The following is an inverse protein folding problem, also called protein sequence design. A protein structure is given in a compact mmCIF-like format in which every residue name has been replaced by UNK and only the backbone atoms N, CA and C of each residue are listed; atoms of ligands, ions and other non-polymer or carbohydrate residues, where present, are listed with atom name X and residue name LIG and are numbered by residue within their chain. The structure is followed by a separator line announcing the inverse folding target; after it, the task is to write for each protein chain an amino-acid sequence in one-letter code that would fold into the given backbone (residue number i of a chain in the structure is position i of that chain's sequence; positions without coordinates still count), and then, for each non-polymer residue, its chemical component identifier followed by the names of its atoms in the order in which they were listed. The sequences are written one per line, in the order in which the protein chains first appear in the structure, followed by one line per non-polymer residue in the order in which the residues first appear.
data_IF_880679205261
#
_entry.id   IF_880679205261
#
_cell.length_a   1.000
_cell.length_b   1.000
_cell.length_c   1.000
_cell.angle_alpha   90.00
_cell.angle_beta   90.00
_cell.angle_gamma   90.00
#
_symmetry.space_group_name_H-M   'P 1'
#
loop_
_entity.id
_entity.type
_entity.pdbx_description
1 polymer ?
#
# COMPACT_ATOMS: atom_id res chain seq x y z
N UNK A 1 14.72 4.79 -2.43
CA UNK A 1 13.78 4.15 -2.77
C UNK A 1 13.28 3.52 -1.18
N UNK A 2 11.39 3.09 -1.60
CA UNK A 2 10.62 2.65 -0.30
C UNK A 2 11.27 1.30 -0.26
N UNK A 3 11.54 0.62 1.00
CA UNK A 3 11.83 -0.84 0.85
C UNK A 3 10.84 -1.86 1.34
N UNK A 4 9.47 -1.47 2.28
CA UNK A 4 8.92 -1.95 2.27
C UNK A 4 7.28 -1.04 1.48
N UNK A 5 6.66 -1.63 0.21
CA UNK A 5 5.55 -1.23 -0.55
C UNK A 5 4.14 -1.89 0.17
N UNK A 6 4.14 -3.40 0.85
CA UNK A 6 3.22 -3.66 1.63
C UNK A 6 2.46 -3.43 2.91
N UNK A 7 3.86 -3.15 3.82
CA UNK A 7 3.05 -3.19 4.53
C UNK A 7 2.45 -1.83 5.13
N UNK A 8 1.13 -1.95 5.70
CA UNK A 8 0.03 -1.46 6.16
C UNK A 8 -0.23 -0.76 7.63
N UNK A 9 0.95 -0.58 8.08
CA UNK A 9 1.15 0.60 9.33
C UNK A 9 2.33 1.63 8.78
N UNK A 10 1.35 2.38 8.77
CA UNK A 10 1.84 4.00 8.04
C UNK A 10 0.81 5.45 8.99
N UNK A 11 2.14 6.23 8.96
CA UNK A 11 1.26 7.29 9.26
C UNK A 11 1.52 8.61 7.82
N UNK A 12 0.17 9.39 7.93
CA UNK A 12 0.26 10.35 6.58
C UNK A 12 -0.08 11.14 7.24
N UNK A 13 0.72 12.49 6.71
CA UNK A 13 -0.19 14.02 7.07
C UNK A 13 -1.71 14.18 6.55
N UNK A 14 -2.05 14.61 7.48
CA UNK A 14 -3.60 14.92 6.85
C UNK A 14 -3.82 15.53 5.20
N UNK A 15 -3.35 16.25 4.75
CA UNK A 15 -2.97 16.96 3.44
C UNK A 15 -2.78 15.97 2.81
N UNK A 16 -1.72 15.45 2.54
CA UNK A 16 -1.03 14.41 1.74
C UNK A 16 -2.21 13.33 2.04
N UNK A 17 -2.25 12.66 2.48
CA UNK A 17 -3.96 12.05 2.78
C UNK A 17 -4.94 12.04 1.60
N UNK A 18 -5.70 13.32 2.33
CA UNK A 18 -6.36 13.35 1.21
C UNK A 18 -6.64 13.91 -0.27
N UNK A 19 -5.24 14.31 -0.50
CA UNK A 19 -4.60 14.04 -2.30
C UNK A 19 -4.42 13.48 -2.58
N UNK A 20 -3.70 12.35 -2.11
CA UNK A 20 -3.38 11.33 -2.82
C UNK A 20 -4.28 9.79 -2.95
N UNK A 21 -5.75 10.11 -1.53
CA UNK A 21 -6.43 9.53 -1.98
C UNK A 21 -7.70 9.49 -2.77
N UNK A 22 -8.05 10.87 -2.97
CA UNK A 22 -8.64 11.18 -3.58
C UNK A 22 -8.42 10.52 -5.19
N UNK A 23 -7.21 10.54 -5.76
CA UNK A 23 -6.15 10.18 -6.79
C UNK A 23 -6.23 8.49 -6.82
N UNK A 24 -6.70 8.03 -5.72
CA UNK A 24 -6.02 6.25 -5.84
C UNK A 24 -7.50 5.83 -6.77
N UNK A 25 -7.66 4.78 -7.33
CA UNK A 25 -8.26 3.94 -7.43
C UNK A 25 -8.79 2.79 -7.29
N UNK A 26 -7.43 1.73 -7.08
CA UNK A 26 -7.50 0.37 -6.70
C UNK A 26 -7.95 -0.06 -5.50
N UNK A 27 -9.01 -0.93 -5.40
CA UNK A 27 -9.42 -1.33 -4.01
C UNK A 27 -8.78 -2.43 -3.97
N UNK A 28 -9.13 -3.17 -2.29
CA UNK A 28 -8.38 -4.33 -1.83
C UNK A 28 -7.02 -3.93 -1.35
N UNK A 29 -5.30 -4.84 -1.31
CA UNK A 29 -4.41 -5.13 -0.77
C UNK A 29 -4.03 -3.88 -1.74
N UNK A 30 -4.29 -3.55 -2.74
CA UNK A 30 -3.45 -2.81 -4.48
C UNK A 30 -3.74 -1.80 -3.94
N UNK A 31 -4.37 -0.87 -3.00
CA UNK A 31 -4.98 0.62 -2.90
C UNK A 31 -3.18 0.89 -2.10
N UNK A 32 -2.98 0.47 -0.97
CA UNK A 32 -1.93 0.66 -0.09
C UNK A 32 -1.01 1.16 -1.04
N UNK A 33 0.15 0.25 -2.34
CA UNK A 33 0.82 0.46 -3.38
C UNK A 33 0.47 1.37 -3.61
N UNK A 34 -0.18 1.54 -4.50
CA UNK A 34 -0.62 3.16 -5.50
C UNK A 34 -0.22 4.06 -4.47
N UNK A 35 -1.06 4.01 -3.09
CA UNK A 35 -1.42 5.61 -2.75
C UNK A 35 0.38 5.86 -2.27
N UNK A 36 1.23 4.78 -2.18
CA UNK A 36 2.52 4.62 -1.89
C UNK A 36 3.36 5.49 -3.47
N UNK A 37 3.40 4.96 -4.56
CA UNK A 37 3.75 5.15 -5.52
C UNK A 37 3.43 6.55 -6.02
N UNK A 38 1.79 6.59 -5.54
CA UNK A 38 0.91 8.15 -5.98
C UNK A 38 1.89 9.50 -5.17
N UNK A 39 2.08 8.98 -3.95
CA UNK A 39 2.81 10.00 -3.10
C UNK A 39 3.98 10.54 -3.63
N UNK A 40 4.56 9.50 -3.82
CA UNK A 40 6.12 9.67 -4.79
C UNK A 40 6.04 10.33 -5.82
N UNK A 41 5.18 10.14 -7.20
CA UNK A 41 5.29 10.56 -8.17
C UNK A 41 4.21 12.32 -7.83
N UNK A 42 3.77 12.56 -6.64
CA UNK A 42 3.70 13.92 -6.31
C UNK A 42 4.70 14.56 -5.81
N UNK A 43 5.89 13.88 -5.43
CA UNK A 43 6.72 15.20 -4.71
C UNK A 43 6.95 14.89 -3.27
N UNK A 44 5.89 14.25 -2.64
CA UNK A 44 5.56 13.77 -1.03
C UNK A 44 7.84 13.08 -0.61
N UNK A 45 7.44 13.86 0.37
CA UNK A 45 8.57 13.08 1.16
C UNK A 45 8.12 12.08 2.07
N UNK A 46 8.88 10.71 1.56
CA UNK A 46 8.76 9.72 2.64
C UNK A 46 10.10 9.32 3.44
N UNK A 47 10.04 8.79 4.79
CA UNK A 47 10.66 7.52 5.47
C UNK A 47 10.09 6.66 5.69
N UNK A 48 11.20 5.76 5.67
CA UNK A 48 10.63 4.90 6.75
C UNK A 48 11.12 4.19 7.78
N UNK A 49 10.48 3.85 8.91
CA UNK A 49 10.74 3.78 10.44
C UNK A 49 10.38 2.02 10.62
N UNK A 50 11.87 1.32 11.36
CA UNK A 50 11.95 0.22 11.34
C UNK A 50 11.24 -0.15 12.45
N UNK A 51 10.44 -1.26 12.40
CA UNK A 51 9.07 -1.83 13.47
C UNK A 51 9.39 -3.23 14.05
N UNK A 52 9.92 -3.66 14.35
CA UNK A 52 9.69 -5.05 15.48
C UNK A 52 7.80 -5.57 15.05
N UNK A 53 7.96 -6.76 13.67
CA UNK A 53 6.72 -7.33 13.72
C UNK A 53 6.38 -8.50 14.89
N UNK A 54 5.37 -7.77 15.17
CA UNK A 54 5.50 -9.54 16.55
C UNK A 54 4.48 -10.37 16.13
N UNK A 55 4.43 -11.84 16.32
CA UNK A 55 3.54 -13.01 15.84
C UNK A 55 1.95 -12.41 16.45
N UNK A 56 1.04 -12.70 15.24
CA UNK A 56 -0.25 -12.75 16.58
C UNK A 56 -0.79 -14.03 16.93
N UNK A 57 -0.76 -13.68 18.29
CA UNK A 57 -0.98 -15.01 19.40
C UNK A 57 -2.40 -15.29 19.46
N UNK A 58 -3.25 -14.29 18.55
CA UNK A 58 -5.00 -14.50 18.52
C UNK A 58 -5.70 -14.35 17.57
N UNK A 59 -6.47 -15.37 17.20
CA UNK A 59 -7.26 -15.53 15.54
C UNK A 59 -7.08 -15.91 14.48
N UNK A 60 -7.74 -15.89 13.59
CA UNK A 60 -7.35 -16.80 12.49
C UNK A 60 -7.14 -15.34 11.27
N UNK A 61 -6.21 -15.71 10.41
CA UNK A 61 -5.46 -15.09 9.23
C UNK A 61 -6.51 -15.05 7.93
N UNK A 62 -7.11 -13.50 7.78
CA UNK A 62 -7.77 -13.10 6.59
C UNK A 62 -7.39 -13.17 5.27
N UNK A 63 -6.29 -13.55 4.93
CA UNK A 63 -5.39 -13.74 4.01
C UNK A 63 -6.08 -15.02 3.11
N UNK A 64 -6.52 -15.06 2.36
CA UNK A 64 -7.09 -16.54 1.42
C UNK A 64 -6.43 -16.06 -0.13
N UNK A 65 -6.47 -17.28 -0.94
CA UNK A 65 -5.65 -17.74 -2.13
C UNK A 65 -6.49 -16.63 -3.09
N UNK A 66 -8.23 -16.09 -3.40
CA UNK A 66 -8.27 -15.18 -3.79
C UNK A 66 -7.92 -13.65 -3.61
N UNK A 67 -6.79 -13.28 -2.55
CA UNK A 67 -6.08 -12.62 -2.33
C UNK A 67 -4.95 -11.86 -3.01
N UNK A 68 -4.16 -13.08 -3.12
CA UNK A 68 -2.61 -13.31 -3.75
C UNK A 68 -3.40 -13.49 -5.41
N UNK A 69 -4.50 -13.72 -6.01
CA UNK A 69 -4.77 -13.55 -7.62
C UNK A 69 -5.48 -12.29 -7.62
N UNK A 70 -5.92 -11.12 -6.75
CA UNK A 70 -6.32 -9.83 -6.64
C UNK A 70 -5.15 -8.86 -6.97
N UNK A 71 -4.06 -9.13 -5.82
CA UNK A 71 -2.68 -8.54 -6.00
C UNK A 71 -2.06 -8.96 -7.42
N UNK A 72 -2.26 -10.02 -7.57
CA UNK A 72 -1.07 -10.17 -8.85
C UNK A 72 -1.79 -9.40 -10.51
N UNK A 73 -3.51 -9.25 -10.27
CA UNK A 73 -3.55 -8.63 -11.62
C UNK A 73 -3.34 -7.31 -11.12
N UNK A 74 -3.37 -6.62 -9.68
CA UNK A 74 -3.59 -5.11 -9.63
C UNK A 74 -2.03 -4.28 -10.17
N UNK A 75 -1.24 -5.31 -9.87
CA UNK A 75 0.63 -5.09 -10.26
C UNK A 75 0.42 -4.84 -11.06
N UNK A 76 0.00 -5.79 -12.04
CA UNK A 76 -0.05 -6.17 -13.60
C UNK A 76 -0.56 -4.75 -14.86
N UNK A 77 -1.91 -4.64 -13.62
CA UNK A 77 -2.52 -3.13 -14.59
C UNK A 77 -1.42 -1.86 -13.95
N UNK A 78 -1.29 -1.84 -12.98
CA UNK A 78 -0.04 -0.81 -12.32
C UNK A 78 0.60 -0.26 -13.73
N UNK A 79 1.28 -1.89 -13.83
CA UNK A 79 2.50 -1.51 -14.71
C UNK A 79 2.01 -1.03 -16.39
N UNK A 80 1.41 -1.39 -16.64
CA UNK A 80 0.26 -0.97 -17.91
C UNK A 80 -0.40 0.35 -18.13
N UNK A 81 -0.40 1.29 -17.32
CA UNK A 81 -1.23 2.35 -16.67
C UNK A 81 -0.10 3.41 -16.45
N UNK A 82 0.99 3.17 -15.79
CA UNK A 82 2.28 3.82 -15.89
C UNK A 82 2.84 4.07 -17.08
#
# INVERSE_FOLDING_TARGET
GVSDLTGSFRLYKKSVLQEVIRKTESKGYSFQMEMMVRAKAMGFKVAEVPISFVDRLYGDSKIGSNEITAYAKSVLSLWVKV
#
